data_IF_034518884173
#
_entry.id   IF_034518884173
#
_cell.length_a   1.000
_cell.length_b   1.000
_cell.length_c   1.000
_cell.angle_alpha   90.00
_cell.angle_beta   90.00
_cell.angle_gamma   90.00
#
_symmetry.space_group_name_H-M   'P 1'
#
loop_
_entity.id
_entity.type
_entity.pdbx_description
1 polymer ?
#
# COMPACT_ATOMS: atom_id res chain seq x y z
N UNK A 1 1.02 13.87 -22.05
CA UNK A 1 -0.37 13.27 -21.27
C UNK A 1 -0.10 13.13 -19.85
N UNK A 2 -0.78 13.50 -18.94
CA UNK A 2 -0.66 13.37 -17.72
C UNK A 2 -0.76 12.42 -17.12
N UNK A 3 0.59 11.85 -16.12
CA UNK A 3 0.22 9.88 -15.63
C UNK A 3 -0.94 9.83 -15.07
N UNK A 4 -1.53 10.46 -13.84
CA UNK A 4 -2.11 10.80 -13.45
C UNK A 4 -3.44 10.74 -13.60
N UNK A 5 -3.85 11.66 -15.17
CA UNK A 5 -5.29 11.02 -15.79
C UNK A 5 -5.57 9.45 -16.25
N UNK A 6 -4.48 8.64 -16.23
CA UNK A 6 -4.36 7.55 -16.51
C UNK A 6 -4.92 6.37 -16.00
N UNK A 7 -4.80 6.77 -14.54
CA UNK A 7 -5.23 5.64 -13.40
C UNK A 7 -6.32 5.75 -12.68
N UNK A 8 -6.98 7.28 -12.93
CA UNK A 8 -8.55 7.86 -12.87
C UNK A 8 -9.09 6.93 -13.90
N UNK A 9 -9.02 6.91 -15.08
CA UNK A 9 -9.70 6.05 -15.86
C UNK A 9 -9.76 4.28 -15.66
N UNK A 10 -8.82 3.75 -14.78
CA UNK A 10 -9.07 2.61 -14.53
C UNK A 10 -10.17 2.35 -13.31
N UNK A 11 -10.46 3.33 -12.77
CA UNK A 11 -11.71 3.16 -11.94
C UNK A 11 -12.99 2.83 -12.25
N UNK A 12 -14.26 1.81 -11.97
CA UNK A 12 -14.90 1.63 -11.88
C UNK A 12 -15.84 1.65 -10.82
N UNK A 13 -16.97 2.19 -11.47
CA UNK A 13 -17.70 2.71 -9.69
C UNK A 13 -18.63 1.47 -9.49
N UNK A 14 -19.09 0.77 -10.12
CA UNK A 14 -20.12 -0.18 -10.11
C UNK A 14 -19.38 -1.48 -9.32
N UNK A 15 -18.11 -1.61 -8.95
CA UNK A 15 -17.32 -3.28 -8.68
C UNK A 15 -16.05 -2.68 -7.75
N UNK A 16 -15.59 -3.99 -7.14
CA UNK A 16 -14.78 -4.20 -6.08
C UNK A 16 -13.43 -4.13 -7.00
N UNK A 17 -12.14 -2.92 -6.60
CA UNK A 17 -11.50 -3.21 -7.17
C UNK A 17 -9.60 -3.15 -6.32
N UNK A 18 -8.94 -3.70 -6.59
CA UNK A 18 -7.82 -3.57 -5.61
C UNK A 18 -6.54 -3.26 -6.53
N UNK A 19 -5.98 -2.53 -6.48
CA UNK A 19 -4.43 -1.44 -7.26
C UNK A 19 -3.24 -1.97 -5.76
N UNK A 20 -2.12 -2.06 -6.77
CA UNK A 20 -0.98 -2.35 -5.63
C UNK A 20 -0.03 -1.18 -6.77
N UNK A 21 0.29 -0.46 -6.03
CA UNK A 21 1.23 0.86 -6.85
C UNK A 21 2.73 0.81 -5.91
N UNK A 22 3.48 1.33 -6.42
CA UNK A 22 4.66 1.56 -5.75
C UNK A 22 5.43 2.65 -6.28
N UNK A 23 6.36 3.20 -5.52
CA UNK A 23 7.32 4.28 -6.20
C UNK A 23 8.37 4.05 -5.47
N UNK A 24 9.72 4.75 -6.10
CA UNK A 24 10.90 5.05 -5.59
C UNK A 24 11.00 5.83 -3.90
N UNK A 25 11.63 4.90 -2.47
CA UNK A 25 11.50 5.53 -1.51
C UNK A 25 12.30 6.72 -1.50
N UNK A 26 12.11 7.48 -0.20
CA UNK A 26 13.03 8.56 0.05
C UNK A 26 14.34 8.92 -0.08
N UNK A 27 14.87 9.57 -0.50
CA UNK A 27 16.29 9.77 -1.13
C UNK A 27 17.01 9.87 0.71
N UNK A 28 18.01 8.96 0.87
CA UNK A 28 18.89 8.16 -0.42
C UNK A 28 18.19 7.16 -0.40
N UNK A 29 16.95 6.61 0.13
CA UNK A 29 17.10 5.42 0.02
C UNK A 29 16.21 4.97 -1.20
N UNK A 30 16.60 5.40 -2.75
CA UNK A 30 15.28 5.61 -3.79
C UNK A 30 15.62 4.25 -4.46
N UNK A 31 16.86 3.62 -4.24
CA UNK A 31 17.09 2.36 -4.94
C UNK A 31 16.24 1.20 -4.71
N UNK A 32 15.65 1.18 -3.17
CA UNK A 32 14.29 0.65 -2.70
C UNK A 32 12.62 1.35 -3.12
N UNK A 33 12.00 0.27 -3.36
CA UNK A 33 10.50 1.17 -3.29
C UNK A 33 9.69 0.66 -1.57
N UNK A 34 8.49 1.66 -2.02
CA UNK A 34 7.61 2.26 -0.95
C UNK A 34 6.49 1.62 -1.86
N UNK A 35 5.70 0.72 -1.06
CA UNK A 35 4.39 0.27 -1.98
C UNK A 35 3.39 0.52 -1.08
N UNK A 36 2.19 0.72 -1.33
CA UNK A 36 0.81 1.07 -1.14
C UNK A 36 -0.18 0.16 -1.80
N UNK A 37 -1.52 0.23 -0.87
CA UNK A 37 -3.11 -0.32 -1.70
C UNK A 37 -3.57 0.67 -2.38
N UNK A 38 -4.16 0.80 -3.28
CA UNK A 38 -5.18 1.58 -3.54
C UNK A 38 -6.87 0.84 -3.67
N UNK A 39 -7.81 0.96 -3.00
CA UNK A 39 -9.19 0.02 -2.97
C UNK A 39 -10.13 0.72 -3.49
N UNK A 40 -10.69 0.31 -4.41
CA UNK A 40 -12.41 1.04 -4.60
C UNK A 40 -13.18 0.34 -4.58
N UNK A 41 -14.25 0.63 -3.52
CA UNK A 41 -15.21 0.12 -2.98
C UNK A 41 -16.44 0.84 -3.78
N UNK A 42 -16.80 -0.15 -4.98
CA UNK A 42 -18.23 0.47 -5.95
C UNK A 42 -17.92 2.15 -5.73
N UNK A 43 -16.77 2.79 -6.11
CA UNK A 43 -16.54 4.23 -5.91
C UNK A 43 -16.53 4.81 -4.97
N UNK A 44 -16.09 4.39 -3.61
CA UNK A 44 -15.61 4.63 -2.76
C UNK A 44 -14.11 3.84 -2.79
N UNK A 45 -12.93 4.89 -3.11
CA UNK A 45 -11.71 4.96 -2.79
C UNK A 45 -11.29 5.01 -1.91
N UNK A 46 -10.10 4.10 -1.47
CA UNK A 46 -8.96 4.83 0.16
C UNK A 46 -7.78 3.86 -0.31
N UNK A 47 -6.79 4.49 0.07
CA UNK A 47 -5.24 4.47 0.19
C UNK A 47 -5.01 3.34 1.53
N UNK A 48 -4.30 2.61 1.84
CA UNK A 48 -4.06 2.04 2.22
C UNK A 48 -2.04 1.76 2.23
N UNK A 49 -1.30 2.43 3.73
CA UNK A 49 0.07 2.27 3.34
C UNK A 49 0.62 2.14 4.97
N UNK A 50 2.21 1.29 4.85
CA UNK A 50 2.72 1.55 6.38
C UNK A 50 3.65 2.61 6.04
N UNK A 51 4.10 4.07 6.79
CA UNK A 51 4.99 4.96 6.82
C UNK A 51 5.02 5.26 7.91
N UNK A 52 6.81 5.36 8.30
CA UNK A 52 6.99 6.12 9.64
C UNK A 52 6.25 6.88 10.18
N UNK A 53 5.41 6.94 11.58
CA UNK A 53 4.98 7.97 12.30
C UNK A 53 5.78 8.47 13.57
N UNK A 54 6.65 9.63 13.85
CA UNK A 54 7.21 9.78 15.26
C UNK A 54 6.59 9.99 16.30
N UNK A 55 5.47 9.99 16.11
CA UNK A 55 4.03 9.97 17.19
C UNK A 55 3.15 9.33 16.78
N UNK A 56 2.46 8.08 17.52
CA UNK A 56 1.63 7.46 17.61
C UNK A 56 0.66 7.59 18.29
N UNK A 57 -0.32 9.14 17.34
CA UNK A 57 -1.20 9.85 17.74
C UNK A 57 -2.35 9.01 18.37
N UNK A 58 -2.60 7.78 17.46
CA UNK A 58 -3.57 7.15 17.03
C UNK A 58 -2.92 5.14 17.22
N UNK A 59 -3.00 4.86 18.68
CA UNK A 59 -2.43 3.55 18.85
C UNK A 59 -2.94 2.96 18.01
N UNK A 60 -4.25 2.68 18.03
CA UNK A 60 -5.37 1.24 16.85
C UNK A 60 -4.30 1.31 15.76
N UNK A 61 -4.29 2.52 14.46
CA UNK A 61 -3.78 2.52 13.57
C UNK A 61 -2.08 2.41 13.58
N UNK A 62 -1.18 2.56 14.68
CA UNK A 62 0.00 2.41 14.82
C UNK A 62 0.89 3.71 13.43
N UNK A 63 1.94 2.98 12.85
CA UNK A 63 2.44 3.03 11.08
C UNK A 63 1.08 3.31 10.07
N UNK A 64 0.58 2.42 10.40
CA UNK A 64 -0.78 2.60 8.87
C UNK A 64 -1.77 4.00 8.92
N UNK A 65 -1.61 4.33 8.08
CA UNK A 65 -2.01 5.43 6.80
C UNK A 65 -3.12 5.07 6.12
N UNK A 66 -4.14 5.67 6.14
CA UNK A 66 -5.38 5.41 5.53
C UNK A 66 -5.50 6.99 4.77
N UNK A 67 -5.71 7.42 3.59
CA UNK A 67 -6.01 8.67 2.84
C UNK A 67 -4.98 9.80 3.54
N UNK A 68 -4.02 9.39 4.14
CA UNK A 68 -3.07 10.61 4.21
C UNK A 68 -2.57 11.05 2.89
N UNK A 69 -2.18 10.64 1.81
CA UNK A 69 -2.11 10.91 0.42
C UNK A 69 -2.73 10.55 -0.35
N UNK A 70 -2.37 11.53 -1.81
CA UNK A 70 -3.46 10.83 -2.41
C UNK A 70 -3.27 9.77 -3.61
N UNK A 71 -4.58 8.59 -3.46
CA UNK A 71 -4.59 7.58 -4.39
C UNK A 71 -3.43 7.12 -5.40
N UNK A 72 -3.36 7.69 -5.91
CA UNK A 72 -2.19 7.61 -7.24
C UNK A 72 -0.96 8.34 -7.14
N UNK A 73 -0.49 9.12 -6.21
CA UNK A 73 0.88 9.93 -6.10
C UNK A 73 1.72 8.62 -5.39
N UNK A 74 2.99 9.07 -5.51
CA UNK A 74 3.92 8.43 -4.91
C UNK A 74 4.11 9.03 -3.61
N UNK A 75 5.35 8.39 -2.97
CA UNK A 75 5.73 9.14 -1.81
C UNK A 75 6.58 10.56 -1.77
N UNK A 76 6.75 11.39 -0.81
CA UNK A 76 7.33 12.71 -1.07
C UNK A 76 9.49 12.23 -1.51
N UNK A 77 9.68 12.56 -2.51
CA UNK A 77 10.96 12.55 -2.87
C UNK A 77 11.90 12.64 -1.49
N UNK A 78 11.55 13.43 -0.76
CA UNK A 78 12.54 13.90 0.61
C UNK A 78 11.64 13.60 1.65
N UNK A 79 12.04 12.94 2.68
CA UNK A 79 11.21 12.65 3.97
C UNK A 79 10.60 13.57 4.91
N UNK A 80 11.46 14.87 4.46
CA UNK A 80 10.64 16.00 5.25
C UNK A 80 10.33 17.73 4.56
N UNK A 81 10.16 16.82 3.50
CA UNK A 81 9.39 17.82 2.06
C UNK A 81 8.34 17.02 1.68
N UNK A 82 7.28 17.91 1.87
CA UNK A 82 5.57 17.63 0.92
C UNK A 82 5.90 17.50 -0.51
N UNK A 83 7.11 18.29 -1.36
CA UNK A 83 7.68 18.29 -2.85
C UNK A 83 8.73 17.97 -2.88
N UNK A 84 8.88 17.51 -4.23
CA UNK A 84 8.25 17.11 -4.67
C UNK A 84 7.93 15.82 -4.61
N UNK A 85 6.80 14.80 -5.71
CA UNK A 85 6.39 13.20 -4.93
C UNK A 85 7.16 12.58 -6.49
N UNK A 86 7.31 11.26 -6.15
CA UNK A 86 7.43 10.57 -7.12
C UNK A 86 6.04 10.69 -7.89
N UNK A 87 6.10 9.41 -9.06
CA UNK A 87 5.00 8.86 -10.06
C UNK A 87 4.87 7.85 -9.49
N UNK A 88 3.93 7.64 -9.50
CA UNK A 88 3.31 6.02 -8.87
C UNK A 88 3.46 5.53 -10.50
N UNK A 89 4.09 4.06 -10.37
CA UNK A 89 3.55 2.69 -10.82
C UNK A 89 3.09 1.92 -10.54
N UNK A 90 1.65 1.17 -11.63
CA UNK A 90 1.16 0.29 -11.14
C UNK A 90 1.42 -0.98 -10.96
N UNK A 91 1.88 -1.87 -10.25
CA UNK A 91 2.45 -3.37 -10.41
C UNK A 91 1.43 -4.29 -10.47
N UNK A 92 -0.09 -3.59 -10.13
CA UNK A 92 -1.28 -5.14 -10.11
C UNK A 92 -2.23 -4.56 -9.89
N UNK A 93 -3.43 -4.74 -10.36
CA UNK A 93 -4.82 -4.74 -9.85
C UNK A 93 -5.48 -6.03 -10.30
N UNK A 94 -6.46 -6.04 -9.17
CA UNK A 94 -7.36 -6.97 -9.70
C UNK A 94 -8.84 -6.51 -9.41
N UNK A 95 -10.03 -6.94 -10.10
CA UNK A 95 -11.40 -6.54 -9.89
C UNK A 95 -12.85 -7.78 -10.11
N UNK A 96 -13.40 -7.06 -9.49
CA UNK A 96 -14.76 -8.57 -9.54
C UNK A 96 -15.93 -7.62 -9.08
N UNK A 97 -17.26 -8.29 -9.18
CA UNK A 97 -18.69 -7.69 -8.19
C UNK A 97 -18.94 -8.50 -6.72
N UNK A 98 -19.45 -8.32 -6.29
CA UNK A 98 -20.00 -9.18 -4.88
C UNK A 98 -19.46 -10.50 -4.95
N UNK A 99 -18.82 -10.97 -3.43
CA UNK A 99 -18.32 -12.57 -3.34
C UNK A 99 -16.97 -12.35 -4.44
N UNK A 100 -16.90 -11.75 -5.43
CA UNK A 100 -15.39 -11.23 -5.80
C UNK A 100 -14.12 -12.05 -4.88
N UNK A 101 -13.07 -11.94 -5.55
CA UNK A 101 -11.58 -12.69 -4.76
C UNK A 101 -11.53 -10.66 -4.52
N UNK A 102 -11.77 -10.00 -5.04
CA UNK A 102 -11.47 -8.23 -5.38
C UNK A 102 -12.30 -7.59 -4.22
N UNK A 103 -13.56 -8.14 -3.84
CA UNK A 103 -14.22 -7.62 -2.55
C UNK A 103 -13.59 -8.57 -1.20
N UNK A 104 -13.44 -9.77 -1.40
CA UNK A 104 -12.71 -10.27 -0.28
C UNK A 104 -11.26 -9.30 0.21
N UNK A 105 -10.54 -9.23 -0.80
CA UNK A 105 -8.93 -8.36 -0.64
C UNK A 105 -9.22 -6.90 -0.02
N UNK A 106 -10.38 -5.82 -0.43
CA UNK A 106 -10.77 -4.43 -0.32
C UNK A 106 -11.20 -4.53 1.31
N UNK A 107 -12.02 -6.14 1.58
CA UNK A 107 -12.66 -6.35 3.03
C UNK A 107 -11.17 -6.76 3.72
N UNK A 108 -10.62 -7.40 3.38
CA UNK A 108 -8.96 -7.58 4.05
C UNK A 108 -8.07 -6.81 4.36
N UNK A 109 -8.16 -5.69 3.69
CA UNK A 109 -7.37 -4.73 3.70
C UNK A 109 -7.60 -3.64 4.78
N UNK A 110 -8.94 -3.16 4.03
CA UNK A 110 -9.81 -2.87 5.73
C UNK A 110 -9.59 -3.09 7.15
N UNK A 111 -9.47 -4.17 7.03
CA UNK A 111 -10.00 -4.84 8.28
C UNK A 111 -8.04 -5.02 8.68
N UNK A 112 -7.18 -4.82 8.31
CA UNK A 112 -5.55 -5.07 8.41
C UNK A 112 -5.37 -4.11 9.38
N UNK A 113 -5.98 -2.66 9.66
CA UNK A 113 -5.97 -1.32 10.80
C UNK A 113 -5.96 -2.59 12.18
N UNK A 114 -6.55 -3.62 12.20
CA UNK A 114 -6.70 -4.37 13.66
C UNK A 114 -6.12 -5.54 13.35
N UNK A 115 -5.81 -6.42 12.58
CA UNK A 115 -5.05 -7.46 12.42
C UNK A 115 -3.86 -7.89 12.33
N UNK A 116 -3.46 -6.78 11.57
CA UNK A 116 -1.81 -6.50 11.50
C UNK A 116 -0.99 -6.08 12.88
N UNK A 117 -0.40 -7.44 12.80
CA UNK A 117 0.22 -7.57 14.33
C UNK A 117 1.29 -6.70 14.63
N UNK A 118 2.06 -6.42 13.60
CA UNK A 118 3.65 -5.08 13.80
C UNK A 118 3.37 -4.08 13.30
N UNK A 119 1.77 -3.47 13.30
CA UNK A 119 1.55 -2.38 12.91
C UNK A 119 2.24 -1.08 13.63
N UNK A 120 2.51 -1.33 14.85
CA UNK A 120 3.15 -0.68 15.67
C UNK A 120 5.08 -0.60 15.73
N UNK A 121 5.78 -1.32 14.81
CA UNK A 121 6.75 -1.51 14.89
C UNK A 121 7.44 -0.34 13.38
N UNK A 122 8.17 -0.03 12.83
CA UNK A 122 8.81 0.33 12.54
C UNK A 122 10.13 0.16 12.12
N UNK A 123 10.95 -0.63 10.90
CA UNK A 123 12.92 -0.67 10.98
C UNK A 123 12.71 -1.03 9.42
N UNK A 124 13.80 -0.40 9.15
CA UNK A 124 14.35 -0.39 7.88
C UNK A 124 14.50 -1.59 7.04
N UNK A 125 14.56 -2.68 7.93
CA UNK A 125 14.97 -4.24 7.24
C UNK A 125 14.07 -4.58 7.67
N UNK A 126 12.52 -4.23 7.80
CA UNK A 126 11.04 -4.94 8.27
C UNK A 126 10.78 -4.89 10.28
N UNK A 127 9.63 -5.07 10.45
CA UNK A 127 8.44 -4.75 10.02
C UNK A 127 8.83 -2.83 9.18
N UNK A 128 8.09 -2.62 7.95
CA UNK A 128 7.60 -1.30 7.11
C UNK A 128 6.76 -2.14 5.65
N UNK A 129 6.72 -0.84 4.90
CA UNK A 129 5.64 -0.94 4.15
C UNK A 129 5.59 -2.11 3.53
N UNK A 130 7.22 -2.46 2.73
CA UNK A 130 6.99 -3.76 2.08
C UNK A 130 6.65 -5.07 2.90
N UNK A 131 6.44 -5.52 3.91
CA UNK A 131 6.41 -5.95 4.83
C UNK A 131 4.94 -6.25 5.20
N UNK A 132 4.34 -5.36 5.47
CA UNK A 132 2.97 -5.12 5.41
C UNK A 132 2.01 -5.24 3.60
N UNK A 133 2.96 -4.85 2.77
CA UNK A 133 1.95 -5.39 1.75
C UNK A 133 2.20 -6.74 1.05
N UNK A 134 3.57 -7.44 1.84
CA UNK A 134 3.66 -8.68 1.47
C UNK A 134 2.74 -9.14 2.56
N UNK A 135 2.49 -9.07 3.43
CA UNK A 135 1.57 -10.26 4.68
C UNK A 135 0.27 -9.69 4.15
N UNK A 136 -0.43 -8.86 3.38
CA UNK A 136 -1.75 -8.86 2.75
C UNK A 136 -1.48 -10.01 1.87
N UNK A 137 -0.84 -9.56 0.72
CA UNK A 137 -0.54 -10.70 -0.42
C UNK A 137 -0.58 -12.23 0.06
N UNK A 138 -0.14 -12.58 1.29
CA UNK A 138 0.12 -13.83 1.78
C UNK A 138 -1.13 -14.46 2.40
N UNK A 139 -1.69 -13.57 2.74
CA UNK A 139 -2.95 -13.59 3.35
C UNK A 139 -4.09 -13.61 1.96
N UNK A 140 -3.63 -13.17 0.98
CA UNK A 140 -4.72 -13.15 -0.24
C UNK A 140 -4.18 -14.24 -1.25
N UNK A 141 -4.84 -15.56 -1.37
CA UNK A 141 -4.46 -16.69 -1.91
C UNK A 141 -4.80 -16.56 -3.73
N UNK A 142 -5.48 -16.29 -3.49
CA UNK A 142 -6.12 -15.72 -5.17
C UNK A 142 -5.37 -14.67 -5.49
N UNK A 143 -4.71 -13.88 -5.21
CA UNK A 143 -3.61 -12.70 -5.74
C UNK A 143 -2.30 -14.26 -5.92
N UNK A 144 -1.16 -13.91 -6.83
CA UNK A 144 -0.16 -14.83 -7.22
C UNK A 144 0.86 -13.70 -7.12
N UNK A 145 1.11 -12.60 -6.82
CA UNK A 145 1.76 -11.39 -7.06
C UNK A 145 3.05 -11.63 -6.26
N UNK A 146 4.22 -10.76 -6.67
CA UNK A 146 5.37 -10.62 -5.39
C UNK A 146 5.42 -9.06 -5.53
N UNK A 147 6.10 -8.88 -4.26
CA UNK A 147 6.98 -7.48 -4.73
C UNK A 147 8.06 -7.71 -5.40
N UNK A 148 8.91 -6.69 -5.93
CA UNK A 148 9.84 -6.82 -6.67
C UNK A 148 11.19 -7.25 -5.37
N UNK A 149 12.53 -8.07 -5.94
CA UNK A 149 13.40 -8.06 -5.23
C UNK A 149 14.32 -6.89 -4.41
N UNK A 150 13.79 -5.54 -4.49
CA UNK A 150 14.60 -4.48 -4.57
C UNK A 150 13.30 -3.63 -2.83
N UNK A 151 11.91 -4.36 -2.96
CA UNK A 151 11.29 -4.48 -1.95
C UNK A 151 11.85 -4.69 -0.85
N UNK A 152 12.42 -3.76 0.16
CA UNK A 152 13.63 -4.43 1.24
C UNK A 152 12.32 -4.46 2.60
N UNK A 153 12.82 -5.72 3.10
CA UNK A 153 11.90 -6.30 4.16
C UNK A 153 10.23 -6.96 3.89
N UNK A 154 10.34 -7.19 2.36
CA UNK A 154 9.45 -8.11 2.23
C UNK A 154 9.24 -9.39 2.67
N UNK A 155 10.72 -9.98 2.92
CA UNK A 155 10.81 -11.33 3.39
C UNK A 155 11.18 -11.27 4.79
N UNK A 156 10.38 -10.03 5.91
CA UNK A 156 10.82 -10.31 6.89
C UNK A 156 9.58 -11.41 7.76
N UNK A 157 10.54 -12.27 8.62
CA UNK A 157 9.84 -13.52 9.01
C UNK A 157 10.04 -13.07 10.62
N UNK A 158 8.77 -13.12 11.23
CA UNK A 158 8.74 -12.71 12.58
C UNK A 158 9.83 -13.96 13.20
N UNK A 159 10.34 -13.32 13.93
CA UNK A 159 11.41 -14.44 14.70
C UNK A 159 9.83 -14.87 15.88
N UNK A 160 9.74 -16.60 15.97
CA UNK A 160 8.87 -17.28 16.85
C UNK A 160 9.93 -16.91 17.92
#
# INVERSE_FOLDING_TARGET
>A
MNIKNSFENLINNDIYQVFLFVSPAHIPLSIWTHPWFVINNKGTLSRYEVRYKSNLVEPKLGHIHIDDLPPFDGIEVFSFLSHPRWNATLLWHIEGEENSPAQKMCEFIKNSTSTYSDRNKYFLFGPNSNTYVQWILNNSPEFKGQLQWNALGNNYKKRK
#
